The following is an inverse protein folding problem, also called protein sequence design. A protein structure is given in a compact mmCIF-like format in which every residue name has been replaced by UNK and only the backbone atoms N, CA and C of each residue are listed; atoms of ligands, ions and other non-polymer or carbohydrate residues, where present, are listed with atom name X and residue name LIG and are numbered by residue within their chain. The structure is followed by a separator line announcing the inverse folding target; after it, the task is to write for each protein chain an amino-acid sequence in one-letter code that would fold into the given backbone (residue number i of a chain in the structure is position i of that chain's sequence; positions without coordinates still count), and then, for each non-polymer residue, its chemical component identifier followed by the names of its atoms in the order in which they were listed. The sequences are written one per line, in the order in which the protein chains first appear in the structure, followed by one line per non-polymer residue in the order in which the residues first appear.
data_IF_197925092000
#
_entry.id   IF_197925092000
#
_cell.length_a   1.000
_cell.length_b   1.000
_cell.length_c   1.000
_cell.angle_alpha   90.00
_cell.angle_beta   90.00
_cell.angle_gamma   90.00
#
_symmetry.space_group_name_H-M   'P 1'
#
loop_
_entity.id
_entity.type
_entity.pdbx_description
1 polymer ?
#
# COMPACT_ATOMS: atom_id res chain seq x y z
N UNK A 1 78.63 -24.22 51.32
CA UNK A 1 79.37 -25.67 50.57
C UNK A 1 78.28 -26.22 49.44
N UNK A 2 78.44 -25.85 48.43
CA UNK A 2 78.23 -26.66 47.20
C UNK A 2 76.59 -26.98 46.78
N UNK A 3 76.00 -26.50 46.23
CA UNK A 3 76.13 -26.36 44.27
C UNK A 3 75.67 -27.72 43.97
N UNK A 4 74.58 -27.54 43.13
CA UNK A 4 73.79 -28.72 42.00
C UNK A 4 72.46 -29.22 42.49
N UNK A 5 71.04 -28.99 41.61
CA UNK A 5 71.00 -29.02 40.35
C UNK A 5 70.46 -30.79 40.18
N UNK A 6 69.04 -30.52 39.69
CA UNK A 6 68.79 -31.78 38.53
C UNK A 6 67.58 -31.59 38.55
N UNK A 7 66.77 -31.09 37.59
CA UNK A 7 65.46 -31.64 36.76
C UNK A 7 65.48 -32.97 36.47
N UNK A 8 64.54 -34.08 36.25
CA UNK A 8 63.11 -33.63 34.71
C UNK A 8 62.13 -34.26 34.89
N UNK A 9 61.63 -33.80 33.89
CA UNK A 9 60.17 -34.72 32.81
C UNK A 9 59.10 -34.79 33.80
N UNK A 10 58.19 -33.98 32.66
CA UNK A 10 56.73 -34.35 32.84
C UNK A 10 56.46 -35.66 31.57
N UNK A 11 54.82 -35.93 31.96
CA UNK A 11 54.61 -36.59 31.10
C UNK A 11 53.25 -35.53 30.04
N UNK A 12 53.53 -35.20 29.12
CA UNK A 12 52.15 -34.39 28.39
C UNK A 12 50.52 -34.98 28.82
N UNK A 13 49.93 -34.50 28.77
CA UNK A 13 48.42 -34.77 28.58
C UNK A 13 48.24 -34.24 27.35
N UNK A 14 47.32 -35.33 26.67
CA UNK A 14 46.92 -35.30 25.70
C UNK A 14 45.53 -34.53 25.68
N UNK A 15 45.66 -33.69 24.62
CA UNK A 15 44.66 -32.80 24.20
C UNK A 15 43.54 -33.47 23.42
N UNK A 16 41.98 -33.59 24.61
CA UNK A 16 40.90 -32.85 23.43
C UNK A 16 40.29 -32.37 23.83
N UNK A 17 40.33 -31.09 22.66
CA UNK A 17 39.91 -29.71 23.12
C UNK A 17 38.52 -30.11 21.49
N UNK A 18 37.56 -30.59 22.08
CA UNK A 18 36.23 -30.68 21.37
C UNK A 18 36.41 -29.17 20.92
N UNK A 19 36.29 -28.53 19.68
CA UNK A 19 35.64 -27.50 18.89
C UNK A 19 33.99 -27.29 19.47
N UNK A 20 34.19 -27.20 20.36
CA UNK A 20 32.42 -26.06 20.20
C UNK A 20 31.78 -25.61 19.46
N UNK A 21 31.27 -26.11 18.18
CA UNK A 21 30.83 -25.16 17.36
C UNK A 21 29.58 -24.50 17.75
N UNK A 22 29.93 -23.14 18.27
CA UNK A 22 29.07 -22.31 18.81
C UNK A 22 28.65 -21.80 17.15
N UNK A 23 27.37 -23.00 16.76
CA UNK A 23 26.20 -22.29 15.56
C UNK A 23 25.81 -21.20 16.52
N UNK A 24 26.26 -19.82 16.16
CA UNK A 24 26.16 -18.89 16.33
C UNK A 24 24.93 -18.48 15.03
N UNK A 25 23.47 -19.65 15.09
CA UNK A 25 22.19 -19.32 14.56
C UNK A 25 21.40 -17.82 15.67
N UNK A 26 22.38 -16.70 15.34
CA UNK A 26 21.67 -15.03 15.85
C UNK A 26 20.56 -15.10 15.20
N UNK A 27 18.94 -15.63 15.26
CA UNK A 27 17.86 -14.85 14.28
C UNK A 27 18.21 -13.60 13.98
N UNK A 28 18.12 -13.40 12.42
CA UNK A 28 18.57 -11.79 11.86
C UNK A 28 17.08 -11.25 13.10
N UNK A 29 17.47 -10.43 13.87
CA UNK A 29 16.55 -9.14 14.50
C UNK A 29 17.25 -8.53 13.56
N UNK A 30 16.52 -7.92 12.72
CA UNK A 30 15.97 -6.80 11.30
C UNK A 30 16.32 -5.42 12.74
N UNK A 31 17.61 -4.69 12.47
CA UNK A 31 17.40 -3.27 13.84
C UNK A 31 16.16 -2.65 13.48
N UNK A 32 15.16 -2.75 14.58
CA UNK A 32 14.00 -2.07 14.59
C UNK A 32 14.56 -0.42 14.97
N UNK A 33 15.29 0.24 13.97
CA UNK A 33 15.41 1.48 14.69
C UNK A 33 13.96 2.47 13.98
N UNK A 34 13.01 1.64 15.31
CA UNK A 34 12.01 2.86 15.41
C UNK A 34 12.12 4.21 16.16
N UNK A 35 12.76 5.29 14.98
CA UNK A 35 12.93 6.17 15.95
C UNK A 35 11.38 7.30 15.83
N UNK A 36 10.65 7.86 16.85
CA UNK A 36 9.19 8.38 17.13
C UNK A 36 8.44 8.39 16.65
N UNK A 37 8.44 7.49 15.21
CA UNK A 37 6.85 7.57 14.35
C UNK A 37 6.41 6.46 14.09
N UNK A 38 5.33 6.12 13.88
CA UNK A 38 4.40 5.09 13.78
C UNK A 38 3.22 5.19 12.55
N UNK A 39 2.86 4.41 11.76
CA UNK A 39 1.86 4.67 10.93
C UNK A 39 0.87 3.87 11.43
N UNK A 40 -0.36 3.85 11.66
CA UNK A 40 -1.57 3.69 12.30
C UNK A 40 -2.68 3.26 11.29
N UNK A 41 -2.67 1.96 11.43
CA UNK A 41 -3.67 1.77 9.46
C UNK A 41 -5.21 1.60 10.18
N UNK A 42 -6.31 2.13 9.71
CA UNK A 42 -7.85 1.85 9.92
C UNK A 42 -8.10 0.89 8.54
N UNK A 43 -8.05 -0.50 9.17
CA UNK A 43 -8.52 -1.47 8.40
C UNK A 43 -10.26 -1.34 8.43
N UNK A 44 -10.82 -1.65 7.56
CA UNK A 44 -12.42 -1.48 7.55
C UNK A 44 -13.08 -2.70 7.42
N UNK A 45 -12.57 -3.82 8.11
CA UNK A 45 -13.08 -4.84 8.65
C UNK A 45 -13.20 -5.18 9.96
N UNK A 46 -12.55 -4.21 10.90
CA UNK A 46 -12.50 -3.78 12.36
C UNK A 46 -13.03 -2.66 13.16
N UNK A 47 -13.15 -2.78 14.44
CA UNK A 47 -13.15 -1.51 15.53
C UNK A 47 -11.66 -1.25 15.40
N UNK A 48 -10.53 -1.51 15.33
CA UNK A 48 -9.38 -1.51 15.53
C UNK A 48 -8.29 -0.69 14.97
N UNK A 49 -6.97 -0.47 15.43
CA UNK A 49 -5.72 0.10 14.29
C UNK A 49 -4.61 -0.96 14.53
N UNK A 50 -4.40 -1.03 13.27
CA UNK A 50 -3.26 -1.87 12.72
C UNK A 50 -1.69 -0.99 13.25
N UNK A 51 -0.97 -1.74 13.58
CA UNK A 51 0.70 -0.45 13.69
C UNK A 51 0.94 -1.00 13.34
N UNK A 52 1.83 -0.55 12.33
CA UNK A 52 2.99 -0.42 11.37
C UNK A 52 3.06 -1.34 10.41
N UNK A 53 1.68 -2.21 10.31
CA UNK A 53 0.93 -3.08 9.61
C UNK A 53 0.21 -2.70 8.65
N UNK A 54 0.27 -2.90 7.19
CA UNK A 54 -0.57 -2.90 6.19
C UNK A 54 -1.66 -3.96 5.51
N UNK A 55 -2.60 -4.56 5.51
CA UNK A 55 -3.19 -5.70 5.14
C UNK A 55 -4.27 -5.02 3.39
N UNK A 56 -3.65 -5.15 2.36
CA UNK A 56 -3.97 -4.64 1.16
C UNK A 56 -4.78 -6.27 0.55
N UNK A 57 -6.51 -5.73 0.74
CA UNK A 57 -7.23 -7.54 0.12
C UNK A 57 -7.77 -7.26 -1.21
N UNK A 58 -7.07 -8.17 -1.54
CA UNK A 58 -7.75 -8.65 -3.31
C UNK A 58 -8.79 -9.55 -3.42
N UNK A 59 -9.76 -9.36 -3.98
CA UNK A 59 -10.96 -9.75 -3.81
C UNK A 59 -11.10 -10.54 -5.47
N UNK A 60 -10.92 -11.32 -5.65
CA UNK A 60 -11.59 -11.92 -6.77
C UNK A 60 -12.63 -12.11 -7.18
N UNK A 61 -13.37 -11.83 -8.13
CA UNK A 61 -15.06 -12.21 -8.80
C UNK A 61 -14.49 -13.17 -10.04
N UNK A 62 -15.37 -14.39 -9.66
CA UNK A 62 -15.59 -15.15 -11.20
C UNK A 62 -17.41 -15.32 -11.23
N UNK A 63 -17.52 -15.92 -12.52
CA UNK A 63 -18.76 -16.35 -12.83
C UNK A 63 -18.88 -15.07 -14.14
N UNK A 64 -20.20 -14.81 -14.12
CA UNK A 64 -20.83 -13.99 -15.46
C UNK A 64 -20.04 -13.03 -15.43
N UNK A 65 -19.16 -11.97 -14.37
CA UNK A 65 -18.88 -10.97 -14.42
C UNK A 65 -17.51 -11.40 -13.65
N UNK A 66 -16.56 -12.15 -14.23
CA UNK A 66 -15.26 -11.95 -13.75
C UNK A 66 -14.39 -10.92 -13.80
N UNK A 67 -13.33 -10.67 -12.57
CA UNK A 67 -12.57 -9.40 -12.07
C UNK A 67 -11.98 -9.43 -10.86
N UNK A 68 -10.87 -8.52 -10.96
CA UNK A 68 -10.50 -8.09 -9.10
C UNK A 68 -10.51 -7.01 -9.06
N UNK A 69 -10.81 -6.91 -7.57
CA UNK A 69 -10.44 -5.85 -7.28
C UNK A 69 -9.78 -5.84 -6.16
N UNK A 70 -8.99 -4.59 -5.80
CA UNK A 70 -8.47 -4.17 -4.47
C UNK A 70 -8.69 -3.10 -3.28
N UNK A 71 -9.34 -3.63 -2.21
CA UNK A 71 -8.97 -2.67 -1.30
C UNK A 71 -8.07 -2.10 -0.33
N UNK A 72 -8.02 -1.01 -0.35
CA UNK A 72 -6.90 -0.18 0.29
C UNK A 72 -7.16 0.79 1.62
N UNK A 73 -6.69 0.28 2.82
CA UNK A 73 -7.02 0.25 3.78
C UNK A 73 -6.58 2.23 4.18
N UNK A 74 -7.44 2.94 5.11
CA UNK A 74 -6.44 3.98 5.18
C UNK A 74 -5.63 4.20 6.03
N UNK A 75 -4.80 4.67 6.07
CA UNK A 75 -3.35 5.17 6.76
C UNK A 75 -3.39 6.52 7.25
N UNK A 76 -2.75 6.73 8.60
CA UNK A 76 -2.60 7.69 9.22
C UNK A 76 -1.35 7.56 10.17
N UNK A 77 -0.45 8.84 10.19
CA UNK A 77 0.82 8.62 11.08
C UNK A 77 0.50 9.37 12.63
N UNK A 78 1.39 8.82 13.60
CA UNK A 78 1.56 9.16 14.94
C UNK A 78 2.86 9.92 15.45
N UNK A 79 3.56 10.29 15.88
CA UNK A 79 4.73 10.69 16.49
C UNK A 79 4.83 10.48 18.33
N UNK A 80 5.21 9.56 18.68
CA UNK A 80 5.51 9.69 19.90
C UNK A 80 5.93 10.49 20.57
N UNK A 81 6.43 11.87 20.31
CA UNK A 81 6.93 12.93 20.89
C UNK A 81 6.31 13.78 20.52
N UNK A 82 5.80 14.36 19.11
CA UNK A 82 5.82 15.52 18.73
C UNK A 82 4.34 15.43 18.47
N UNK A 83 3.25 16.04 19.09
CA UNK A 83 1.67 16.05 19.00
C UNK A 83 1.30 16.94 17.35
N UNK A 84 -0.14 16.26 17.31
CA UNK A 84 -0.58 17.44 16.86
C UNK A 84 -0.70 18.96 17.17
N UNK A 85 -0.60 20.03 16.06
CA UNK A 85 -0.82 21.61 16.27
C UNK A 85 -1.31 22.34 15.34
N UNK A 86 -1.83 23.32 15.33
CA UNK A 86 -2.11 24.25 14.45
C UNK A 86 -0.92 24.74 13.16
N UNK A 87 -0.97 24.39 11.97
CA UNK A 87 0.23 24.36 11.22
C UNK A 87 1.16 23.24 11.01
N UNK A 88 1.15 22.41 11.99
CA UNK A 88 2.20 21.28 11.47
C UNK A 88 1.85 20.45 10.23
N UNK A 89 2.59 19.71 9.46
CA UNK A 89 2.55 18.91 8.50
C UNK A 89 3.51 18.17 8.73
N UNK A 90 3.27 16.86 8.30
CA UNK A 90 4.00 15.55 7.91
C UNK A 90 4.03 15.13 6.67
N UNK A 91 5.40 14.77 6.33
CA UNK A 91 6.27 14.13 5.14
C UNK A 91 6.35 13.22 5.64
N UNK A 92 6.04 12.14 4.99
CA UNK A 92 7.13 10.39 5.01
C UNK A 92 6.93 10.44 3.60
N UNK A 93 7.91 9.81 3.03
CA UNK A 93 9.32 9.56 1.68
C UNK A 93 9.07 7.77 2.16
N UNK A 94 9.03 7.25 1.28
CA UNK A 94 8.94 5.47 0.95
C UNK A 94 10.46 5.45 -0.04
N UNK A 95 11.43 4.93 0.75
CA UNK A 95 12.98 4.81 0.66
C UNK A 95 13.25 3.54 0.65
N UNK A 96 12.20 2.81 0.59
CA UNK A 96 13.06 1.46 0.24
C UNK A 96 13.22 0.71 -1.42
N UNK A 97 14.41 0.17 -0.82
CA UNK A 97 14.90 -1.10 -2.02
C UNK A 97 13.53 -1.52 -3.60
N UNK A 98 14.12 -0.66 -4.10
CA UNK A 98 12.97 -1.55 -5.76
C UNK A 98 11.98 -0.91 -5.57
N UNK A 99 12.02 0.29 -5.00
CA UNK A 99 10.72 1.69 -4.66
C UNK A 99 11.58 2.69 -6.31
N UNK A 100 11.16 3.90 -6.92
CA UNK A 100 11.19 4.52 -7.40
C UNK A 100 11.77 5.68 -6.71
N UNK A 101 12.88 6.24 -6.60
CA UNK A 101 13.85 7.20 -6.03
C UNK A 101 13.76 8.46 -6.65
N UNK A 102 13.10 8.99 -8.01
CA UNK A 102 13.22 10.18 -8.89
C UNK A 102 11.71 10.45 -9.11
N UNK A 103 10.94 10.70 -8.31
CA UNK A 103 11.11 10.67 -7.02
C UNK A 103 10.58 9.73 -6.25
N UNK A 104 11.29 9.67 -4.50
CA UNK A 104 10.75 8.47 -3.97
C UNK A 104 9.53 9.34 -3.74
N UNK A 105 8.37 8.04 -3.24
CA UNK A 105 6.80 8.26 -3.29
C UNK A 105 7.13 8.53 -2.26
N UNK A 106 6.69 9.96 -1.73
CA UNK A 106 5.93 10.57 -0.61
C UNK A 106 4.60 10.70 -0.49
N UNK A 107 3.99 11.41 1.22
CA UNK A 107 2.63 11.74 0.79
C UNK A 107 3.37 12.91 2.37
N UNK A 108 2.25 13.99 2.02
CA UNK A 108 2.57 15.07 2.46
C UNK A 108 0.84 15.68 3.19
N UNK A 109 0.66 15.42 4.60
CA UNK A 109 -0.27 15.17 5.24
C UNK A 109 -0.38 16.84 6.41
N UNK A 110 -1.53 17.06 6.65
CA UNK A 110 -2.03 17.82 7.94
C UNK A 110 -1.60 17.23 9.15
N UNK A 111 -0.71 17.59 9.97
CA UNK A 111 -0.48 17.27 11.56
C UNK A 111 -1.46 18.45 12.31
N UNK A 112 -1.94 18.82 12.43
CA UNK A 112 -2.44 19.96 12.92
C UNK A 112 -3.37 19.97 14.14
N UNK A 113 -4.42 18.34 13.65
CA UNK A 113 -5.49 18.38 15.22
C UNK A 113 -5.80 16.99 15.27
N UNK A 114 -6.39 16.82 16.17
CA UNK A 114 -6.56 15.67 16.83
C UNK A 114 -5.63 14.25 17.24
N UNK A 115 -5.41 13.44 17.32
CA UNK A 115 -4.34 12.47 17.83
C UNK A 115 -2.95 12.25 16.19
N UNK A 116 -4.00 12.17 15.19
CA UNK A 116 -3.24 12.15 14.31
C UNK A 116 -3.13 12.94 12.73
N UNK A 117 -1.92 11.91 12.27
CA UNK A 117 -2.27 13.29 10.53
C UNK A 117 -3.44 12.96 9.93
N UNK A 118 -3.93 13.77 9.08
CA UNK A 118 -4.99 13.84 8.26
C UNK A 118 -4.40 12.10 7.55
N UNK A 119 -5.86 11.29 7.24
CA UNK A 119 -5.20 10.27 6.64
C UNK A 119 -5.46 10.04 4.97
N UNK A 120 -4.96 8.94 4.85
CA UNK A 120 -3.85 9.00 3.23
C UNK A 120 -4.34 7.43 3.01
N UNK A 121 -4.46 6.97 1.37
CA UNK A 121 -4.71 5.85 0.84
C UNK A 121 -3.45 5.51 0.10
N UNK A 122 -3.24 4.43 0.14
CA UNK A 122 -2.31 3.11 0.40
C UNK A 122 -2.18 2.83 -1.62
N UNK A 123 -1.47 2.00 -2.10
CA UNK A 123 -1.72 1.26 -3.31
C UNK A 123 -0.18 0.81 -3.12
N UNK A 124 -0.30 -1.04 -3.78
CA UNK A 124 0.78 -1.45 -4.54
C UNK A 124 1.59 -1.23 -5.50
N UNK A 125 2.57 -0.04 -5.44
CA UNK A 125 2.97 0.72 -6.43
C UNK A 125 4.61 0.92 -6.20
N UNK A 126 5.33 0.92 -7.26
CA UNK A 126 6.84 1.48 -7.17
C UNK A 126 6.77 2.61 -7.28
N UNK A 127 6.15 3.59 -7.95
CA UNK A 127 6.19 5.14 -8.37
C UNK A 127 5.35 5.94 -7.93
N UNK A 128 5.66 6.80 -7.24
CA UNK A 128 4.99 7.98 -6.86
C UNK A 128 3.80 8.00 -7.93
N UNK A 129 2.53 8.70 -7.07
CA UNK A 129 1.34 8.77 -7.42
C UNK A 129 0.55 10.01 -6.55
N UNK A 130 -0.02 11.22 -7.07
CA UNK A 130 -0.51 12.02 -6.53
C UNK A 130 -1.81 11.56 -5.27
N UNK A 131 -2.33 10.24 -5.81
CA UNK A 131 -3.19 10.01 -5.19
C UNK A 131 -2.99 9.58 -3.45
N UNK A 132 -2.22 8.31 -4.19
CA UNK A 132 -2.14 7.28 -3.04
C UNK A 132 -0.79 6.72 -2.75
N UNK A 133 -0.18 6.50 -1.47
CA UNK A 133 1.13 6.73 -0.98
C UNK A 133 1.70 5.23 -1.58
N UNK A 134 2.51 5.14 -2.79
CA UNK A 134 2.71 3.99 -2.69
C UNK A 134 3.97 3.35 -2.18
N UNK A 135 3.60 1.67 -2.20
CA UNK A 135 4.17 0.98 -0.86
C UNK A 135 4.65 -0.36 -2.11
N UNK A 136 5.50 -0.94 -1.67
CA UNK A 136 5.53 -2.68 -2.04
C UNK A 136 4.98 -3.79 -1.36
N UNK A 137 5.27 -4.88 -1.37
CA UNK A 137 4.48 -6.34 -0.64
C UNK A 137 6.31 -6.21 0.03
N UNK A 138 5.89 -6.75 1.46
CA UNK A 138 6.89 -7.05 2.27
C UNK A 138 7.26 -5.59 3.11
N UNK A 139 8.54 -5.95 4.09
CA UNK A 139 8.95 -4.65 4.58
C UNK A 139 9.49 -3.41 3.82
N UNK A 140 8.63 -1.96 3.79
CA UNK A 140 9.01 -0.67 3.50
C UNK A 140 9.43 0.35 4.86
N UNK A 141 10.81 0.62 4.06
CA UNK A 141 10.92 1.78 4.86
C UNK A 141 11.10 2.92 4.57
N UNK A 142 10.51 3.98 5.79
CA UNK A 142 10.12 5.22 5.70
C UNK A 142 11.05 6.02 6.36
N UNK A 143 11.08 7.52 5.60
CA UNK A 143 11.86 8.66 6.37
C UNK A 143 10.86 9.59 6.23
N UNK A 144 10.80 10.06 7.80
CA UNK A 144 9.74 11.00 8.01
C UNK A 144 10.33 12.55 8.07
N UNK A 145 9.29 13.26 8.40
CA UNK A 145 9.76 15.05 8.79
C UNK A 145 8.51 15.56 9.03
N UNK A 146 8.23 16.15 10.34
CA UNK A 146 7.37 17.13 10.98
C UNK A 146 7.86 18.57 10.57
N UNK A 147 7.06 19.07 10.06
CA UNK A 147 7.04 20.43 9.77
C UNK A 147 6.32 21.43 10.12
N UNK A 148 6.68 22.84 10.74
CA UNK A 148 5.95 23.94 11.71
C UNK A 148 6.38 25.22 10.32
N UNK A 149 5.50 25.48 9.47
CA UNK A 149 5.78 26.34 8.33
C UNK A 149 6.33 25.53 7.99
N UNK A 150 7.90 26.14 7.45
CA UNK A 150 9.17 25.85 7.03
C UNK A 150 10.41 24.76 7.65
N UNK A 151 10.00 24.83 8.88
CA UNK A 151 11.20 24.14 10.02
C UNK A 151 10.91 23.20 9.88
N UNK A 152 11.82 22.08 9.47
CA UNK A 152 11.54 20.38 10.51
C UNK A 152 11.85 20.87 12.14
N UNK A 153 10.75 20.55 12.82
CA UNK A 153 11.15 20.19 13.97
C UNK A 153 11.42 18.35 14.76
N UNK A 154 10.93 17.61 13.96
CA UNK A 154 11.23 16.26 14.19
C UNK A 154 11.51 15.63 13.06
N UNK A 155 12.48 14.55 12.91
CA UNK A 155 12.43 13.47 11.91
C UNK A 155 12.79 12.07 12.08
N UNK A 156 12.74 11.00 11.53
CA UNK A 156 12.96 9.97 11.94
C UNK A 156 12.64 9.09 10.89
N UNK A 157 12.94 7.88 11.54
CA UNK A 157 12.71 6.60 10.38
C UNK A 157 11.98 5.65 10.77
N UNK A 158 11.10 4.99 10.16
CA UNK A 158 10.50 3.41 10.75
C UNK A 158 10.07 2.48 9.66
N UNK A 159 9.92 1.81 9.72
CA UNK A 159 9.43 0.53 9.29
C UNK A 159 8.05 0.38 9.23
N UNK A 160 7.42 -0.45 8.03
CA UNK A 160 5.74 -1.28 8.03
C UNK A 160 5.96 -2.46 7.34
N UNK A 161 5.41 -3.40 7.41
CA UNK A 161 5.13 -4.17 6.77
C UNK A 161 3.91 -4.14 5.92
N UNK A 162 3.72 -4.61 4.47
CA UNK A 162 2.67 -4.78 4.20
C UNK A 162 2.59 -6.03 3.42
N UNK A 163 1.18 -6.52 3.39
CA UNK A 163 0.36 -7.78 3.03
C UNK A 163 -0.39 -7.75 1.77
N UNK A 164 -0.22 -8.52 0.99
CA UNK A 164 -1.22 -8.54 0.44
C UNK A 164 -1.70 -10.02 0.95
N UNK A 165 -3.31 -9.56 1.02
CA UNK A 165 -4.28 -10.76 1.42
C UNK A 165 -5.15 -11.06 -0.21
N UNK A 166 -4.95 -12.13 -0.74
CA UNK A 166 -6.62 -12.64 -1.48
C UNK A 166 -7.34 -13.24 -0.68
N UNK A 167 -8.61 -13.07 -0.69
CA UNK A 167 -10.13 -13.53 -0.20
C UNK A 167 -10.16 -13.97 -1.09
N UNK A 168 -11.04 -15.15 -0.49
CA UNK A 168 -11.86 -16.31 -1.32
C UNK A 168 -12.50 -15.52 -2.90
N UNK A 169 -12.77 -16.71 -3.81
CA UNK A 169 -13.27 -15.72 -4.78
C UNK A 169 -14.81 -15.53 -4.62
N UNK A 170 -15.05 -14.53 -5.12
CA UNK A 170 -16.50 -14.22 -4.62
C UNK A 170 -17.01 -14.82 -6.34
N UNK A 171 -18.12 -15.22 -6.47
CA UNK A 171 -19.27 -15.18 -7.65
C UNK A 171 -20.09 -14.04 -7.93
N UNK A 172 -20.31 -13.42 -8.98
CA UNK A 172 -20.66 -12.50 -9.13
C UNK A 172 -21.15 -12.58 -10.56
N UNK A 173 -22.54 -12.31 -10.31
CA UNK A 173 -23.57 -12.51 -11.49
C UNK A 173 -23.83 -10.78 -12.19
N UNK A 174 -23.76 -11.05 -13.74
CA UNK A 174 -24.55 -9.94 -14.45
C UNK A 174 -25.76 -9.91 -13.79
N UNK A 175 -26.10 -8.47 -13.84
CA UNK A 175 -27.62 -7.67 -13.72
C UNK A 175 -28.08 -7.77 -14.99
N UNK A 176 -29.37 -8.23 -15.59
CA UNK A 176 -30.29 -8.31 -16.61
C UNK A 176 -31.36 -7.48 -16.44
N UNK A 177 -31.39 -6.12 -17.04
CA UNK A 177 -32.71 -5.66 -17.43
C UNK A 177 -33.47 -5.70 -19.04
N UNK A 178 -34.72 -5.50 -18.81
CA UNK A 178 -35.36 -5.37 -20.05
C UNK A 178 -35.34 -3.84 -20.29
N UNK A 179 -34.43 -3.64 -21.78
CA UNK A 179 -34.75 -1.93 -22.08
C UNK A 179 -35.86 -2.25 -23.13
N UNK A 180 -36.41 -0.99 -23.72
CA UNK A 180 -36.67 -0.45 -24.75
C UNK A 180 -35.68 0.24 -25.99
N UNK A 181 -35.06 -0.77 -26.57
CA UNK A 181 -34.53 0.21 -27.96
C UNK A 181 -35.13 0.68 -28.91
N UNK A 182 -34.85 1.85 -29.40
CA UNK A 182 -35.57 2.38 -30.47
C UNK A 182 -34.37 2.86 -31.62
N UNK A 183 -34.69 2.34 -32.89
CA UNK A 183 -33.76 2.76 -33.86
C UNK A 183 -34.48 4.45 -34.24
N UNK A 184 -34.02 5.19 -34.63
CA UNK A 184 -33.74 6.54 -34.84
C UNK A 184 -32.88 6.89 -36.64
N UNK A 185 -34.29 6.74 -37.48
CA UNK A 185 -33.29 6.99 -38.88
C UNK A 185 -34.06 8.55 -39.01
N UNK A 186 -32.45 9.34 -39.74
CA UNK A 186 -33.12 10.24 -40.20
C UNK A 186 -33.41 10.24 -42.23
N UNK A 187 -34.81 10.63 -42.30
CA UNK A 187 -34.87 10.61 -43.79
C UNK A 187 -34.67 11.86 -44.10
N UNK A 188 -33.81 11.86 -45.03
CA UNK A 188 -33.16 13.49 -45.95
C UNK A 188 -34.05 13.34 -46.95
N UNK A 189 -35.16 13.86 -47.11
CA UNK A 189 -35.63 14.25 -48.67
C UNK A 189 -34.44 15.16 -49.35
N UNK A 190 -34.23 13.96 -50.50
CA UNK A 190 -33.35 13.96 -51.88
C UNK A 190 -33.88 14.79 -52.95
N UNK A 191 -34.14 16.11 -52.47
CA UNK A 191 -34.63 17.56 -53.77
C UNK A 191 -33.13 17.77 -54.06
N UNK A 192 -33.33 17.58 -55.76
CA UNK A 192 -32.14 17.84 -56.40
C UNK A 192 -31.81 19.54 -56.52
N UNK A 193 -30.86 20.19 -55.65
CA UNK A 193 -30.62 21.83 -55.72
C UNK A 193 -31.18 22.25 -54.15
N UNK A 194 -31.25 22.03 -53.80
CA UNK A 194 -31.54 22.58 -52.23
C UNK A 194 -30.97 21.75 -50.84
N UNK A 195 -30.36 22.71 -49.95
CA UNK A 195 -29.59 22.22 -48.81
C UNK A 195 -30.97 21.79 -47.81
N UNK A 196 -31.33 20.36 -47.92
CA UNK A 196 -32.39 20.09 -46.46
C UNK A 196 -32.07 20.11 -45.11
N UNK A 197 -32.12 20.23 -44.38
CA UNK A 197 -31.65 20.80 -43.26
C UNK A 197 -32.97 18.99 -42.63
N UNK A 198 -31.67 18.10 -41.43
CA UNK A 198 -32.70 16.87 -41.02
C UNK A 198 -33.63 17.39 -40.41
N UNK A 199 -34.64 16.53 -40.90
CA UNK A 199 -36.26 16.81 -40.09
C UNK A 199 -35.71 15.58 -38.68
N UNK A 200 -36.71 16.42 -37.64
CA UNK A 200 -36.94 15.35 -36.56
C UNK A 200 -36.87 14.04 -36.74
N UNK A 201 -36.24 13.22 -36.24
CA UNK A 201 -36.16 11.56 -36.14
C UNK A 201 -37.20 10.76 -35.87
N UNK A 202 -37.33 10.32 -36.46
CA UNK A 202 -39.22 9.60 -36.24
C UNK A 202 -38.59 8.23 -36.13
N UNK A 203 -39.20 7.98 -34.87
CA UNK A 203 -38.96 6.35 -34.23
C UNK A 203 -40.08 5.90 -35.00
N UNK A 204 -39.00 4.63 -35.43
CA UNK A 204 -40.30 3.89 -36.23
C UNK A 204 -40.22 2.47 -36.20
N UNK A 205 -39.13 1.90 -35.12
CA UNK A 205 -39.12 0.54 -34.18
C UNK A 205 -38.68 0.70 -33.40
N UNK A 206 -39.04 0.05 -32.08
CA UNK A 206 -38.81 -0.34 -30.37
C UNK A 206 -39.18 -1.60 -30.69
N UNK A 207 -37.92 -2.26 -30.10
CA UNK A 207 -38.12 -3.34 -29.72
C UNK A 207 -37.81 -3.62 -28.32
N UNK A 208 -38.29 -4.99 -27.29
CA UNK A 208 -37.44 -5.09 -26.07
C UNK A 208 -36.40 -5.93 -25.81
N UNK A 209 -35.57 -5.56 -25.11
CA UNK A 209 -34.18 -6.43 -25.76
C UNK A 209 -33.89 -6.77 -24.50
N UNK A 210 -33.12 -7.78 -23.86
CA UNK A 210 -32.59 -8.00 -22.57
C UNK A 210 -31.04 -7.45 -22.83
N UNK A 211 -30.89 -6.49 -21.67
CA UNK A 211 -29.46 -5.84 -22.02
C UNK A 211 -28.92 -5.99 -20.63
N UNK A 212 -27.60 -7.34 -20.46
CA UNK A 212 -27.31 -7.79 -19.03
C UNK A 212 -25.92 -6.60 -19.00
N UNK A 213 -25.42 -6.19 -17.97
CA UNK A 213 -23.75 -5.35 -17.60
C UNK A 213 -23.64 -6.11 -16.25
N UNK A 214 -22.20 -5.92 -15.70
CA UNK A 214 -21.98 -6.37 -14.24
C UNK A 214 -22.06 -4.82 -13.54
N UNK A 215 -22.03 -5.37 -12.44
CA UNK A 215 -22.23 -4.19 -11.52
C UNK A 215 -20.77 -3.22 -11.72
N UNK A 216 -20.53 -1.68 -11.18
CA UNK A 216 -19.51 -1.03 -11.44
C UNK A 216 -18.99 -1.91 -9.41
N UNK A 217 -17.69 -1.87 -9.16
CA UNK A 217 -17.26 -1.81 -7.91
C UNK A 217 -16.76 -0.94 -7.39
#
# INVERSE_FOLDING_TARGET
MKLNKLLPLAPTALFFVLPAIATDVEPNLLPQTTSGGAIHVRNSTGNGYEVNQIRINRIEYIGDCPGEATYTPKAYFISSSTPPAPGRRVVIRNVSPGIDNDPYPYTDRGYDKGQYSQGFDVSLNTTHQTRDFALKEGVNQFNYEIKEKNTTIESGSFTVEVFRQNSSAISRSQICETVRRCDNYFEIPQIPGYETKPREPRIQNCRWERQCSCPSF
#
